data_IF_208228527440
#
_entry.id   IF_208228527440
#
_cell.length_a   1.000
_cell.length_b   1.000
_cell.length_c   1.000
_cell.angle_alpha   90.00
_cell.angle_beta   90.00
_cell.angle_gamma   90.00
#
_symmetry.space_group_name_H-M   'P 1'
#
loop_
_entity.id
_entity.type
_entity.pdbx_description
1 polymer ?
#
# COMPACT_ATOMS: atom_id res chain seq x y z
N UNK A 1 -2.65 22.07 27.71
CA UNK A 1 -1.81 21.04 28.65
C UNK A 1 -1.72 19.98 26.85
N UNK A 2 -0.48 20.43 26.26
CA UNK A 2 -0.13 19.36 25.37
C UNK A 2 0.25 18.16 25.72
N UNK A 3 -0.70 16.99 24.95
CA UNK A 3 -0.09 15.32 25.24
C UNK A 3 1.19 15.71 25.26
N UNK A 4 1.65 14.27 25.92
CA UNK A 4 2.88 13.84 25.29
C UNK A 4 3.01 13.72 24.32
N UNK A 5 4.10 13.89 23.51
CA UNK A 5 4.18 13.60 22.35
C UNK A 5 4.54 12.12 22.33
N UNK A 6 3.33 11.32 21.55
CA UNK A 6 3.60 9.71 21.23
C UNK A 6 5.04 9.46 20.45
N UNK A 7 5.63 8.43 20.71
CA UNK A 7 6.48 7.67 19.97
C UNK A 7 5.72 6.86 19.06
N UNK A 8 6.17 6.45 17.37
CA UNK A 8 5.88 6.22 16.49
C UNK A 8 6.69 5.30 15.92
N UNK A 9 6.58 3.49 15.98
CA UNK A 9 7.93 3.14 14.88
C UNK A 9 7.38 2.11 14.09
N UNK A 10 7.51 2.66 12.53
CA UNK A 10 7.37 2.34 11.45
C UNK A 10 8.16 1.32 10.71
N UNK A 11 8.08 0.04 10.61
CA UNK A 11 8.52 -0.46 9.74
C UNK A 11 8.49 -0.27 8.55
N UNK A 12 9.89 -0.72 7.52
CA UNK A 12 9.42 -0.01 5.72
C UNK A 12 8.84 1.20 5.49
N UNK A 13 9.55 2.58 6.19
CA UNK A 13 9.55 4.02 6.21
C UNK A 13 9.83 3.98 4.79
N UNK A 14 10.54 3.80 3.72
CA UNK A 14 11.00 4.55 2.65
C UNK A 14 9.96 3.43 1.78
N UNK A 15 9.06 2.68 1.63
CA UNK A 15 7.58 2.75 1.38
C UNK A 15 7.05 3.92 0.81
N UNK A 16 5.86 3.80 0.09
CA UNK A 16 4.79 4.65 -0.33
C UNK A 16 4.21 4.92 1.24
N UNK A 17 3.47 3.78 1.30
CA UNK A 17 2.84 3.97 3.22
C UNK A 17 3.41 4.63 4.26
N UNK A 18 4.95 4.11 4.31
CA UNK A 18 5.59 4.14 5.63
C UNK A 18 6.04 5.74 5.35
N UNK A 19 6.38 6.22 4.34
CA UNK A 19 6.52 7.59 4.33
C UNK A 19 5.05 8.54 4.12
N UNK A 20 4.33 8.09 3.88
CA UNK A 20 2.68 8.87 4.16
C UNK A 20 2.54 8.98 5.29
N UNK A 21 2.79 8.06 6.19
CA UNK A 21 2.09 7.47 7.60
C UNK A 21 3.07 8.60 8.49
N UNK A 22 4.57 8.62 7.89
CA UNK A 22 5.81 9.37 8.60
C UNK A 22 4.97 10.84 8.95
N UNK A 23 4.84 11.11 7.76
CA UNK A 23 4.45 12.76 7.06
C UNK A 23 3.02 13.17 8.11
N UNK A 24 2.37 12.13 8.27
CA UNK A 24 1.10 12.40 8.70
C UNK A 24 1.03 12.82 10.42
N UNK A 25 1.57 11.74 10.84
CA UNK A 25 2.31 11.08 12.27
C UNK A 25 3.06 12.24 12.83
N UNK A 26 4.06 13.13 12.24
CA UNK A 26 4.84 14.57 12.33
C UNK A 26 4.44 15.76 12.19
N UNK A 27 3.57 15.44 11.26
CA UNK A 27 2.43 16.75 11.22
C UNK A 27 1.47 17.07 12.55
N UNK A 28 0.95 15.62 12.93
CA UNK A 28 0.28 15.70 14.26
C UNK A 28 1.19 15.94 15.59
N UNK A 29 2.59 15.88 15.65
CA UNK A 29 3.57 16.25 16.52
C UNK A 29 3.85 15.09 17.40
N UNK A 30 3.72 13.79 16.80
CA UNK A 30 4.63 12.50 17.09
C UNK A 30 6.44 12.43 16.52
N UNK A 31 7.11 12.09 17.74
CA UNK A 31 7.92 11.27 17.12
C UNK A 31 7.90 10.04 16.59
N UNK A 32 8.78 10.18 15.22
CA UNK A 32 8.55 9.08 14.29
C UNK A 32 10.10 8.06 14.25
N UNK A 33 10.24 7.01 14.43
CA UNK A 33 11.33 6.06 14.51
C UNK A 33 11.01 5.22 13.24
N UNK A 34 11.48 5.50 12.14
CA UNK A 34 11.20 4.82 10.78
C UNK A 34 11.96 3.66 10.57
N UNK A 35 12.15 2.59 10.49
CA UNK A 35 13.18 1.40 9.88
C UNK A 35 13.00 1.17 8.93
N UNK A 36 14.10 0.55 8.58
CA UNK A 36 15.38 0.30 7.00
C UNK A 36 15.85 -0.81 6.93
N UNK A 37 15.75 -1.62 6.08
CA UNK A 37 16.48 -3.07 5.61
C UNK A 37 18.44 -2.80 6.30
N UNK A 38 18.47 -3.10 6.90
CA UNK A 38 19.92 -3.02 7.00
C UNK A 38 21.01 -3.46 6.14
N UNK A 39 22.45 -3.55 5.90
CA UNK A 39 23.30 -3.38 5.11
C UNK A 39 23.03 -2.80 3.53
N UNK A 40 22.16 -2.25 3.69
CA UNK A 40 22.14 -1.67 2.26
C UNK A 40 21.51 0.28 2.90
N UNK A 41 22.21 1.26 1.86
CA UNK A 41 21.36 2.86 2.24
C UNK A 41 19.95 3.02 1.94
N UNK A 42 19.06 3.15 2.97
CA UNK A 42 18.08 3.56 2.67
C UNK A 42 17.81 4.29 1.16
N UNK A 43 16.50 3.56 0.58
CA UNK A 43 16.09 4.73 -0.06
C UNK A 43 15.07 5.89 0.23
N UNK A 44 15.59 7.49 0.14
CA UNK A 44 15.01 8.14 0.89
C UNK A 44 14.39 9.10 0.29
N UNK A 45 13.92 8.68 -1.18
CA UNK A 45 13.46 10.04 -2.01
C UNK A 45 11.93 9.99 -1.77
N UNK A 46 11.27 9.71 -1.16
CA UNK A 46 9.83 9.21 -0.88
C UNK A 46 9.76 10.83 0.24
N UNK A 47 10.68 10.14 1.86
CA UNK A 47 10.98 11.36 2.27
C UNK A 47 11.53 12.44 2.01
N UNK A 48 12.19 12.68 1.17
CA UNK A 48 12.67 13.86 0.63
C UNK A 48 11.63 14.49 -0.28
N UNK A 49 11.38 13.99 -1.13
CA UNK A 49 10.01 14.30 -1.54
C UNK A 49 8.72 15.23 -0.81
N UNK A 50 8.26 14.51 0.10
CA UNK A 50 7.60 14.55 1.21
C UNK A 50 8.22 16.18 2.38
N UNK A 51 9.36 16.47 2.05
CA UNK A 51 10.33 17.18 3.19
C UNK A 51 10.30 17.23 4.35
N UNK A 52 10.52 15.88 4.32
CA UNK A 52 10.49 15.47 5.79
C UNK A 52 11.74 14.68 6.33
N UNK A 53 12.48 14.36 5.00
CA UNK A 53 13.92 13.32 5.23
C UNK A 53 15.07 13.82 6.18
N UNK A 54 14.56 15.41 6.54
CA UNK A 54 15.78 15.65 7.75
C UNK A 54 14.72 16.09 8.77
N UNK A 55 13.83 15.79 9.03
CA UNK A 55 12.62 16.30 10.42
C UNK A 55 13.19 16.36 11.52
N UNK A 56 13.35 17.23 12.85
CA UNK A 56 14.13 16.48 13.66
C UNK A 56 13.39 15.61 14.68
N UNK A 57 12.05 15.26 14.72
CA UNK A 57 11.47 14.29 15.21
C UNK A 57 11.61 12.82 14.10
N UNK A 58 12.48 12.87 13.40
CA UNK A 58 12.35 11.38 12.30
C UNK A 58 13.49 11.10 12.63
N UNK A 59 13.75 9.62 13.44
CA UNK A 59 15.28 9.21 13.52
C UNK A 59 15.22 7.99 12.47
N UNK A 60 16.10 7.34 12.03
CA UNK A 60 16.10 6.51 10.85
C UNK A 60 17.12 5.00 11.80
N UNK A 61 16.19 4.00 11.95
CA UNK A 61 17.14 2.77 12.62
C UNK A 61 17.29 1.68 11.35
N UNK A 62 18.64 1.08 11.36
CA UNK A 62 18.38 0.03 10.73
C UNK A 62 17.78 -1.75 11.50
N UNK A 63 16.75 -2.20 10.72
CA UNK A 63 16.57 -2.99 11.44
C UNK A 63 15.51 -4.04 10.19
N UNK A 64 15.79 -5.52 10.52
CA UNK A 64 15.53 -6.53 9.81
C UNK A 64 14.51 -6.82 10.54
N UNK A 65 12.96 -7.37 10.18
CA UNK A 65 12.22 -7.90 11.27
C UNK A 65 11.95 -9.19 10.69
N UNK A 66 12.31 -9.86 9.81
CA UNK A 66 12.86 -11.71 10.09
C UNK A 66 13.67 -11.76 11.01
N UNK A 67 14.56 -10.94 11.63
CA UNK A 67 15.51 -11.26 12.87
C UNK A 67 14.81 -10.86 14.07
N UNK A 68 14.56 -11.93 15.01
CA UNK A 68 13.46 -12.00 16.22
C UNK A 68 14.18 -11.32 17.23
N UNK A 69 15.92 -11.11 17.72
CA UNK A 69 16.39 -11.20 18.75
C UNK A 69 16.46 -9.34 18.04
N UNK A 70 17.00 -8.65 17.08
CA UNK A 70 16.88 -7.44 16.58
C UNK A 70 15.58 -6.60 16.48
N UNK A 71 14.87 -6.99 16.49
CA UNK A 71 13.11 -6.70 17.00
C UNK A 71 13.25 -6.68 18.34
N UNK A 72 13.33 -7.58 18.91
CA UNK A 72 13.21 -7.37 20.74
C UNK A 72 14.45 -6.08 20.61
N UNK A 73 15.25 -6.47 20.55
CA UNK A 73 16.61 -4.97 20.76
C UNK A 73 15.82 -3.39 20.51
N UNK A 74 15.21 -3.67 19.42
CA UNK A 74 14.67 -2.51 18.84
C UNK A 74 13.84 -1.99 19.24
N UNK A 75 12.52 -2.87 19.49
CA UNK A 75 11.63 -2.12 20.32
C UNK A 75 11.20 -2.22 22.20
N UNK A 76 12.56 -2.76 22.68
CA UNK A 76 12.89 -2.14 23.89
C UNK A 76 14.06 -0.69 23.60
N UNK A 77 14.21 -0.92 22.99
CA UNK A 77 15.30 0.89 23.17
C UNK A 77 14.64 1.72 22.59
N UNK A 78 13.65 1.44 21.99
CA UNK A 78 12.38 2.62 21.07
C UNK A 78 11.71 3.53 21.85
N UNK A 79 10.96 2.10 22.64
CA UNK A 79 9.65 2.10 23.55
C UNK A 79 8.66 2.93 23.03
N UNK A 80 7.93 2.44 21.80
CA UNK A 80 7.01 3.02 21.11
C UNK A 80 5.74 2.83 21.61
N UNK A 81 4.63 3.92 21.64
CA UNK A 81 3.42 3.94 21.77
C UNK A 81 3.08 3.04 20.90
N UNK A 82 3.08 3.04 19.52
CA UNK A 82 2.44 2.30 18.31
C UNK A 82 3.07 2.16 17.55
N UNK A 83 3.19 0.87 17.16
CA UNK A 83 4.53 0.07 16.32
C UNK A 83 3.24 -0.14 15.00
N UNK A 84 3.30 0.52 13.62
CA UNK A 84 3.28 0.19 12.43
C UNK A 84 3.88 -0.41 11.70
N UNK A 85 3.35 -1.67 11.54
CA UNK A 85 4.27 -3.00 10.41
C UNK A 85 4.13 -2.61 8.99
N UNK A 86 4.68 -2.01 8.09
CA UNK A 86 4.15 -1.75 7.06
C UNK A 86 5.92 -2.64 5.94
N UNK A 87 6.60 -3.26 6.60
CA UNK A 87 7.57 -3.78 6.15
C UNK A 87 7.20 -4.79 5.24
N UNK A 88 7.40 -5.21 4.27
CA UNK A 88 7.11 -6.64 3.84
C UNK A 88 7.81 -6.51 2.18
N UNK A 89 7.22 -8.40 1.86
CA UNK A 89 7.30 -8.54 0.25
C UNK A 89 5.98 -7.95 -0.28
N UNK A 90 5.78 -7.29 -1.47
CA UNK A 90 4.40 -6.44 -1.64
C UNK A 90 3.90 -6.10 -2.97
N UNK A 91 4.82 -7.21 -3.88
CA UNK A 91 4.75 -7.57 -5.17
C UNK A 91 4.17 -9.43 -5.43
N UNK A 92 3.08 -9.59 -5.59
CA UNK A 92 2.35 -10.67 -5.85
C UNK A 92 3.12 -11.72 -6.89
N UNK A 93 3.38 -11.08 -8.14
CA UNK A 93 4.55 -11.68 -8.85
C UNK A 93 5.41 -12.04 -8.24
N UNK A 94 6.23 -11.26 -7.46
CA UNK A 94 7.50 -11.81 -7.06
C UNK A 94 7.69 -13.37 -5.84
N UNK A 95 6.90 -13.16 -5.54
CA UNK A 95 6.01 -14.41 -4.00
C UNK A 95 5.73 -15.74 -4.58
N UNK A 96 5.54 -15.46 -6.44
CA UNK A 96 5.85 -16.99 -7.13
C UNK A 96 6.91 -17.24 -7.71
N UNK A 97 7.87 -16.43 -7.31
CA UNK A 97 9.44 -16.43 -7.53
C UNK A 97 10.24 -17.04 -6.62
N UNK A 98 9.60 -16.91 -5.17
CA UNK A 98 10.14 -16.96 -3.92
C UNK A 98 9.47 -16.79 -2.87
N UNK A 99 8.24 -18.10 -2.69
CA UNK A 99 7.33 -18.07 -1.72
C UNK A 99 7.69 -18.43 -0.08
N UNK A 100 8.83 -18.74 -0.21
CA UNK A 100 9.48 -18.89 1.34
C UNK A 100 10.23 -17.69 1.79
N UNK A 101 10.41 -16.86 1.23
CA UNK A 101 11.24 -15.19 1.41
C UNK A 101 9.97 -14.69 1.42
N UNK A 102 8.53 -14.82 0.49
CA UNK A 102 7.81 -13.27 0.74
C UNK A 102 6.99 -14.03 2.37
N UNK A 103 6.59 -15.38 2.49
CA UNK A 103 6.20 -15.72 4.02
C UNK A 103 7.17 -15.10 5.04
N UNK A 104 8.56 -15.36 5.26
CA UNK A 104 9.79 -14.91 6.41
C UNK A 104 9.57 -13.10 6.29
N UNK A 105 8.96 -12.36 4.80
CA UNK A 105 9.37 -10.87 4.68
C UNK A 105 8.15 -10.81 5.34
N UNK A 106 6.65 -11.29 5.50
CA UNK A 106 5.68 -10.77 5.93
C UNK A 106 4.71 -11.40 7.01
N UNK A 107 4.92 -12.84 6.93
CA UNK A 107 4.22 -13.82 8.26
C UNK A 107 5.31 -13.96 9.03
N UNK A 108 6.35 -14.48 9.08
CA UNK A 108 7.65 -14.74 10.31
C UNK A 108 7.55 -12.84 11.20
N UNK A 109 8.02 -12.38 9.98
CA UNK A 109 8.26 -10.89 10.75
C UNK A 109 7.41 -10.29 11.56
N UNK A 110 5.73 -10.55 11.26
CA UNK A 110 4.78 -9.96 12.28
C UNK A 110 5.07 -10.73 13.55
N UNK A 111 5.30 -12.03 13.55
CA UNK A 111 5.38 -12.67 15.00
C UNK A 111 6.06 -12.28 15.28
N UNK A 112 7.72 -11.98 14.99
CA UNK A 112 8.45 -11.20 15.73
C UNK A 112 8.51 -10.12 16.13
N UNK A 113 7.38 -9.13 15.64
CA UNK A 113 6.94 -7.92 16.07
C UNK A 113 6.11 -7.82 17.28
N UNK A 114 5.26 -8.47 17.15
CA UNK A 114 4.14 -9.13 17.92
C UNK A 114 4.78 -9.48 19.31
N UNK A 115 5.73 -10.59 19.13
CA UNK A 115 6.55 -10.99 20.56
C UNK A 115 7.59 -9.94 21.12
N UNK A 116 8.07 -9.23 20.28
CA UNK A 116 8.62 -7.77 20.81
C UNK A 116 8.00 -6.77 21.68
N UNK A 117 6.74 -6.82 20.93
CA UNK A 117 5.66 -5.87 21.88
C UNK A 117 5.34 -6.46 23.04
N UNK A 118 5.03 -7.57 22.90
CA UNK A 118 4.28 -8.42 23.98
C UNK A 118 5.20 -8.20 24.99
N UNK A 119 6.37 -8.40 25.19
CA UNK A 119 7.80 -8.37 25.83
C UNK A 119 7.87 -7.27 26.72
N UNK A 120 8.51 -6.46 25.48
CA UNK A 120 8.90 -5.25 25.64
C UNK A 120 8.30 -3.59 26.24
N UNK A 121 7.05 -4.16 25.30
CA UNK A 121 6.25 -2.49 25.47
C UNK A 121 4.27 -3.26 25.21
N UNK A 122 4.28 -4.02 26.27
CA UNK A 122 2.49 -4.72 26.40
C UNK A 122 1.43 -3.58 25.93
N UNK A 123 1.63 -2.57 26.31
CA UNK A 123 0.62 -1.33 26.05
C UNK A 123 1.23 -0.80 24.90
N UNK A 124 1.58 -0.86 23.90
CA UNK A 124 1.58 -0.32 22.77
C UNK A 124 0.30 -0.80 21.84
N UNK A 125 0.04 -0.14 21.01
CA UNK A 125 -0.20 -0.79 19.97
C UNK A 125 0.32 -0.71 18.45
N UNK A 126 0.08 -2.23 18.08
CA UNK A 126 0.56 -2.72 17.24
C UNK A 126 -0.75 -2.39 15.94
N UNK A 127 -0.29 -1.98 14.66
CA UNK A 127 -0.73 -2.00 13.67
C UNK A 127 -0.46 -2.99 11.65
N UNK A 128 -0.95 -3.97 11.89
CA UNK A 128 -0.45 -4.56 10.57
C UNK A 128 -1.02 -4.10 9.59
N UNK A 129 -0.44 -3.82 8.65
CA UNK A 129 -0.71 -3.68 7.06
C UNK A 129 -1.19 -4.82 6.31
N UNK A 130 -2.48 -5.81 6.40
CA UNK A 130 -2.89 -6.54 5.91
C UNK A 130 -2.89 -6.48 4.51
N UNK A 131 -3.80 -7.32 3.96
CA UNK A 131 -3.63 -7.06 2.03
C UNK A 131 -5.24 -7.50 2.21
N UNK A 132 -6.08 -7.23 1.27
CA UNK A 132 -7.07 -7.90 0.43
C UNK A 132 -7.15 -9.42 -0.29
N UNK A 133 -5.12 -9.67 -0.93
CA UNK A 133 -4.84 -10.95 -1.45
C UNK A 133 -5.34 -11.99 -0.37
N UNK A 134 -5.90 -11.60 1.31
CA UNK A 134 -6.37 -12.53 2.01
C UNK A 134 -7.53 -13.41 1.90
N UNK A 135 -8.43 -12.55 0.93
CA UNK A 135 -9.62 -13.08 0.64
C UNK A 135 -9.57 -14.19 -0.88
N UNK A 136 -8.52 -14.18 -1.21
CA UNK A 136 -7.85 -14.96 -2.71
C UNK A 136 -8.90 -14.67 -3.58
N UNK A 137 -10.34 -15.42 -4.22
CA UNK A 137 -11.21 -15.29 -4.90
C UNK A 137 -12.52 -15.34 -4.40
N UNK A 138 -12.64 -14.32 -3.72
CA UNK A 138 -14.15 -14.16 -3.10
C UNK A 138 -15.13 -14.16 -4.06
N UNK A 139 -16.61 -15.32 -3.11
CA UNK A 139 -17.74 -15.85 -4.00
C UNK A 139 -18.65 -14.49 -3.95
N UNK A 140 -18.59 -13.70 -2.96
CA UNK A 140 -19.60 -12.12 -3.24
C UNK A 140 -18.23 -11.28 -2.92
N UNK A 141 -19.03 -9.91 -3.41
CA UNK A 141 -18.82 -8.58 -3.50
C UNK A 141 -19.59 -7.64 -2.93
N UNK A 142 -19.34 -6.70 -1.88
CA UNK A 142 -18.32 -6.09 -1.52
C UNK A 142 -17.38 -7.41 -0.58
N UNK A 143 -16.44 -7.49 0.07
CA UNK A 143 -15.52 -8.04 1.02
C UNK A 143 -15.77 -7.05 2.07
N UNK A 144 -15.78 -7.87 3.29
CA UNK A 144 -16.01 -6.95 4.89
C UNK A 144 -15.09 -8.21 5.50
N UNK A 145 -15.00 -7.79 6.83
CA UNK A 145 -14.21 -8.27 7.91
C UNK A 145 -14.40 -9.98 8.20
N UNK A 146 -15.79 -9.69 7.78
CA UNK A 146 -16.48 -11.17 8.07
C UNK A 146 -16.30 -12.62 6.84
N UNK A 147 -16.05 -11.74 5.93
CA UNK A 147 -15.80 -12.53 4.44
C UNK A 147 -14.47 -13.33 4.61
N UNK A 148 -14.91 -14.94 4.24
CA UNK A 148 -13.83 -15.88 4.36
C UNK A 148 -12.39 -15.65 3.69
N UNK A 149 -12.02 -16.09 4.61
CA UNK A 149 -10.09 -16.23 4.41
C UNK A 149 -9.96 -17.16 3.41
N UNK A 150 -9.51 -17.44 2.01
CA UNK A 150 -8.66 -17.77 1.44
C UNK A 150 -7.94 -17.55 0.14
N UNK A 151 -6.84 -17.05 0.78
CA UNK A 151 -5.25 -16.96 -0.08
C UNK A 151 -5.18 -18.05 -0.88
N UNK A 152 -5.16 -17.45 -2.55
CA UNK A 152 -4.54 -18.21 -3.64
C UNK A 152 -3.31 -17.77 -4.13
N UNK A 153 -2.27 -16.89 -3.64
CA UNK A 153 -1.28 -16.77 -3.89
C UNK A 153 -0.07 -16.77 -2.48
N UNK A 154 1.07 -17.14 -2.80
CA UNK A 154 2.17 -16.85 -1.78
C UNK A 154 2.08 -15.87 -0.99
N UNK A 155 2.09 -15.04 -1.67
CA UNK A 155 1.75 -13.43 -1.04
C UNK A 155 0.45 -13.50 -0.27
N UNK A 156 -0.57 -13.86 -1.24
CA UNK A 156 -1.95 -13.58 -0.12
C UNK A 156 -1.98 -14.49 1.32
N UNK A 157 -0.94 -15.73 0.88
CA UNK A 157 -0.75 -16.57 1.44
C UNK A 157 0.01 -16.06 3.00
N UNK A 158 1.10 -15.58 2.79
CA UNK A 158 1.84 -14.53 4.01
C UNK A 158 1.35 -13.80 4.61
N UNK A 159 0.31 -12.81 3.92
CA UNK A 159 -0.28 -12.18 4.54
C UNK A 159 -1.38 -12.14 5.30
N UNK A 160 -2.23 -13.41 4.73
CA UNK A 160 -2.75 -14.20 5.91
C UNK A 160 -2.31 -14.96 7.12
N UNK A 161 -1.16 -15.10 7.02
CA UNK A 161 -0.30 -15.79 8.08
C UNK A 161 -0.25 -14.64 8.96
N UNK A 162 -0.09 -13.64 8.53
CA UNK A 162 0.03 -12.01 9.46
C UNK A 162 -0.90 -11.78 9.92
N UNK A 163 -2.11 -11.57 9.27
CA UNK A 163 -3.26 -11.63 9.79
C UNK A 163 -3.77 -12.30 10.83
N UNK A 164 -3.63 -13.42 10.63
CA UNK A 164 -4.03 -14.32 11.60
C UNK A 164 -3.01 -14.55 13.00
N UNK A 165 -1.59 -14.46 12.86
CA UNK A 165 -1.28 -13.58 14.20
C UNK A 165 -1.79 -12.54 14.83
N UNK A 166 -1.69 -11.85 14.39
CA UNK A 166 -2.53 -10.37 15.04
C UNK A 166 -3.31 -10.89 15.98
N UNK A 167 -4.62 -11.76 14.91
CA UNK A 167 -5.69 -11.93 15.46
C UNK A 167 -5.52 -12.63 16.77
N UNK A 168 -4.85 -13.93 16.47
CA UNK A 168 -4.14 -14.61 17.74
C UNK A 168 -3.54 -13.86 19.06
N UNK A 169 -2.52 -13.64 18.86
CA UNK A 169 -1.64 -12.89 20.19
C UNK A 169 -2.93 -11.73 20.33
N UNK A 170 -3.78 -10.73 19.58
CA UNK A 170 -4.76 -10.07 20.56
C UNK A 170 -5.78 -11.14 21.28
N UNK A 171 -6.67 -11.98 20.81
CA UNK A 171 -7.42 -12.84 21.47
C UNK A 171 -6.49 -13.83 22.83
N UNK A 172 -5.17 -14.28 22.27
CA UNK A 172 -4.57 -14.72 23.38
C UNK A 172 -3.48 -14.40 24.71
N UNK A 173 -3.01 -13.08 24.41
CA UNK A 173 -2.69 -12.39 25.28
C UNK A 173 -2.89 -11.05 25.52
N UNK A 174 -4.41 -10.68 25.21
CA UNK A 174 -4.95 -9.32 25.09
C UNK A 174 -3.87 -8.05 24.75
N UNK A 175 -3.15 -8.58 23.39
CA UNK A 175 -2.30 -7.52 22.96
C UNK A 175 -3.31 -6.49 21.98
N UNK A 176 -3.22 -5.39 22.76
CA UNK A 176 -3.16 -3.85 21.31
C UNK A 176 -2.93 -4.14 20.24
N UNK A 177 -3.91 -4.89 19.01
CA UNK A 177 -3.00 -5.38 18.23
C UNK A 177 -4.33 -4.95 17.02
N UNK A 178 -4.32 -4.68 15.57
CA UNK A 178 -5.07 -4.66 14.91
C UNK A 178 -4.60 -4.73 13.70
N UNK A 179 -5.34 -5.14 12.46
CA UNK A 179 -4.84 -5.20 10.78
C UNK A 179 -5.61 -4.41 10.08
N UNK A 180 -4.63 -3.92 9.47
CA UNK A 180 -5.65 -2.96 8.51
C UNK A 180 -5.33 -3.73 6.83
N UNK A 181 -6.81 -4.33 6.86
CA UNK A 181 -6.84 -5.29 5.13
C UNK A 181 -7.28 -4.02 4.28
N UNK A 182 -5.94 -4.22 3.38
CA UNK A 182 -5.41 -3.10 2.67
C UNK A 182 -6.48 -3.38 1.37
N UNK A 183 -7.29 -2.86 0.55
CA UNK A 183 -7.63 -2.74 -0.93
C UNK A 183 -6.69 -1.57 -1.56
N UNK A 184 -6.34 -2.08 -3.17
CA UNK A 184 -5.37 -1.15 -3.92
C UNK A 184 -5.37 0.67 -3.62
N UNK A 185 -4.24 0.92 -2.86
CA UNK A 185 -4.01 2.40 -2.84
C UNK A 185 -2.86 2.93 -3.15
N UNK A 186 -3.05 3.81 -4.22
CA UNK A 186 -2.18 4.33 -4.57
C UNK A 186 -1.87 6.05 -4.55
N UNK A 187 -1.03 6.42 -4.59
CA UNK A 187 -0.47 7.83 -4.78
C UNK A 187 0.77 8.39 -5.61
N UNK A 188 1.03 9.50 -5.54
CA UNK A 188 2.07 9.89 -5.95
C UNK A 188 3.52 9.47 -5.85
N UNK A 189 3.19 8.80 -4.86
CA UNK A 189 4.54 8.31 -4.16
C UNK A 189 5.05 6.52 -4.37
N UNK A 190 3.99 6.22 -5.06
CA UNK A 190 3.64 5.10 -5.46
C UNK A 190 5.08 3.93 -6.31
N UNK A 191 5.53 2.93 -6.04
CA UNK A 191 6.47 2.44 -6.72
C UNK A 191 6.42 2.10 -8.47
N UNK A 192 7.40 2.41 -9.13
CA UNK A 192 7.25 2.17 -10.69
C UNK A 192 6.69 0.85 -11.26
N UNK A 193 6.90 -0.04 -10.61
CA UNK A 193 6.39 -1.20 -10.92
C UNK A 193 5.64 -2.05 -10.30
N UNK A 194 4.48 -1.09 -9.71
CA UNK A 194 2.97 -1.18 -9.88
C UNK A 194 2.79 -0.64 -10.86
N UNK A 195 1.51 -0.83 -11.76
CA UNK A 195 0.51 -0.83 -12.82
C UNK A 195 0.02 0.63 -12.66
N UNK A 196 -0.68 1.16 -11.86
CA UNK A 196 -0.57 2.50 -11.80
C UNK A 196 0.42 3.49 -12.01
N UNK A 197 1.31 3.14 -11.35
CA UNK A 197 2.51 4.23 -11.56
C UNK A 197 3.06 3.88 -12.84
N UNK A 198 3.14 2.89 -13.46
CA UNK A 198 3.91 2.69 -14.78
C UNK A 198 2.62 3.25 -15.58
N UNK A 199 1.36 3.42 -15.34
CA UNK A 199 0.69 4.29 -16.36
C UNK A 199 0.49 5.98 -16.09
N UNK A 200 0.87 6.33 -15.37
CA UNK A 200 1.19 8.23 -15.01
C UNK A 200 2.24 8.30 -15.16
N UNK A 201 3.51 7.59 -14.65
CA UNK A 201 4.71 8.20 -15.62
C UNK A 201 4.92 7.76 -16.75
N UNK A 202 4.17 6.39 -17.64
CA UNK A 202 4.17 6.35 -19.03
C UNK A 202 3.40 7.44 -19.98
N UNK A 203 1.98 7.76 -19.21
CA UNK A 203 1.33 9.09 -19.59
C UNK A 203 2.00 9.84 -19.53
N UNK A 204 2.65 10.60 -18.51
CA UNK A 204 3.36 11.56 -18.53
C UNK A 204 4.58 12.04 -19.73
N UNK A 205 5.11 10.83 -19.71
CA UNK A 205 6.34 10.53 -20.55
C UNK A 205 5.78 11.20 -22.25
N UNK A 206 4.70 10.19 -22.58
CA UNK A 206 4.03 10.77 -23.63
C UNK A 206 3.30 12.23 -23.87
N UNK A 207 2.80 12.63 -22.77
CA UNK A 207 2.65 14.05 -22.90
C UNK A 207 3.51 14.90 -23.28
N UNK A 208 4.82 14.73 -22.91
CA UNK A 208 6.67 15.19 -22.86
C UNK A 208 6.94 14.82 -24.37
N UNK A 209 6.40 14.31 -25.00
CA UNK A 209 6.96 13.67 -26.36
C UNK A 209 8.25 12.61 -26.22
N UNK A 210 8.26 11.93 -25.32
CA UNK A 210 9.43 10.91 -24.69
C UNK A 210 9.36 9.75 -25.18
N UNK A 211 7.61 9.14 -24.75
CA UNK A 211 7.19 7.83 -25.38
C UNK A 211 6.30 8.02 -26.17
N UNK A 212 5.98 6.85 -26.72
CA UNK A 212 4.88 6.54 -27.44
C UNK A 212 3.98 5.91 -27.36
N UNK A 213 3.80 4.81 -26.66
CA UNK A 213 2.68 3.86 -25.92
C UNK A 213 3.34 3.43 -24.41
N UNK A 214 2.24 2.94 -24.31
CA UNK A 214 2.72 2.42 -22.86
C UNK A 214 2.20 0.46 -23.29
N UNK A 215 2.75 -0.41 -22.71
CA UNK A 215 2.52 -1.70 -22.21
C UNK A 215 1.78 -2.16 -21.39
N UNK A 216 0.61 -2.80 -21.26
CA UNK A 216 0.02 -3.69 -20.38
C UNK A 216 -0.23 -4.54 -20.01
N UNK A 217 -1.04 -5.45 -19.09
CA UNK A 217 -1.02 -6.63 -18.96
C UNK A 217 -2.92 -6.59 -19.66
N UNK A 218 -3.64 -7.53 -18.26
CA UNK A 218 -5.38 -7.90 -18.20
C UNK A 218 -5.65 -6.18 -17.95
N UNK A 219 -6.46 -5.87 -18.97
CA UNK A 219 -7.41 -4.47 -18.52
C UNK A 219 -8.40 -4.74 -18.40
N UNK A 220 -8.97 -5.80 -18.05
CA UNK A 220 -10.24 -6.02 -17.56
C UNK A 220 -9.81 -6.36 -16.02
N UNK A 221 -8.94 -6.54 -15.45
CA UNK A 221 -8.88 -6.61 -14.19
C UNK A 221 -9.05 -5.53 -12.98
N UNK A 222 -10.39 -5.74 -12.33
CA UNK A 222 -10.90 -4.93 -11.24
C UNK A 222 -10.91 -4.88 -10.49
N UNK A 223 -9.83 -3.99 -9.96
CA UNK A 223 -9.66 -3.21 -8.32
C UNK A 223 -10.64 -2.07 -7.67
N UNK A 224 -10.38 -2.26 -6.13
CA UNK A 224 -10.74 -1.04 -5.98
C UNK A 224 -9.71 -0.04 -5.78
N UNK A 225 -9.68 1.20 -6.15
CA UNK A 225 -8.58 1.79 -6.17
C UNK A 225 -8.71 3.20 -5.15
N UNK A 226 -8.01 3.44 -4.20
CA UNK A 226 -8.34 4.41 -2.68
C UNK A 226 -6.81 5.41 -3.46
N UNK A 227 -6.83 6.47 -2.55
CA UNK A 227 -5.52 7.20 -2.52
C UNK A 227 -4.83 6.94 -0.73
N UNK A 228 -3.83 6.66 -1.15
CA UNK A 228 -2.88 6.19 0.02
C UNK A 228 -2.86 7.10 1.19
N UNK A 229 -3.31 8.70 1.02
CA UNK A 229 -3.21 8.82 2.44
C UNK A 229 -4.60 8.80 3.12
N UNK A 230 -5.10 8.70 2.61
CA UNK A 230 -6.81 8.34 3.36
C UNK A 230 -6.23 7.07 4.03
N UNK A 231 -5.93 6.37 3.64
CA UNK A 231 -5.29 4.71 4.27
C UNK A 231 -4.21 4.77 5.76
N UNK A 232 -3.49 5.88 5.02
CA UNK A 232 -2.66 6.07 6.66
C UNK A 232 -3.03 6.86 7.64
N UNK A 233 -4.01 7.52 7.26
CA UNK A 233 -4.59 8.48 8.37
C UNK A 233 -5.46 7.11 9.06
N UNK A 234 -5.96 6.14 8.36
CA UNK A 234 -7.26 5.36 8.64
C UNK A 234 -5.97 4.59 10.10
N UNK A 235 -5.22 4.11 9.72
CA UNK A 235 -3.93 3.31 10.29
C UNK A 235 -3.98 4.07 11.74
N UNK A 236 -3.21 5.47 11.57
CA UNK A 236 -3.15 6.16 12.68
C UNK A 236 -4.54 6.51 13.45
N UNK A 237 -5.35 6.60 13.19
CA UNK A 237 -6.38 6.26 13.80
C UNK A 237 -6.39 4.93 14.73
N UNK A 238 -6.65 4.02 13.87
CA UNK A 238 -7.00 2.74 14.12
C UNK A 238 -5.57 2.60 15.62
N UNK A 239 -4.70 2.91 15.51
CA UNK A 239 -3.45 2.78 16.58
C UNK A 239 -4.09 4.07 17.94
N UNK A 240 -5.20 4.64 17.95
CA UNK A 240 -5.49 5.98 18.72
C UNK A 240 -6.65 5.20 19.55
N UNK A 241 -7.29 3.88 18.91
CA UNK A 241 -8.49 2.86 19.42
C UNK A 241 -7.69 2.60 20.93
N UNK A 242 -8.78 2.18 21.50
CA UNK A 242 -8.57 1.66 23.19
C UNK A 242 -8.02 0.37 22.41
N UNK A 243 -9.07 -0.65 22.20
CA UNK A 243 -8.89 -1.73 21.71
C UNK A 243 -8.39 -2.35 20.01
N UNK A 244 -7.69 -3.43 19.99
CA UNK A 244 -7.43 -3.99 18.00
C UNK A 244 -8.62 -4.34 17.83
N UNK A 245 -8.62 -3.98 16.65
CA UNK A 245 -9.78 -4.69 15.84
C UNK A 245 -9.01 -4.92 14.46
N UNK A 246 -9.70 -5.50 13.64
CA UNK A 246 -9.32 -5.33 12.12
C UNK A 246 -10.76 -4.92 11.23
N UNK A 247 -9.65 -3.77 10.28
CA UNK A 247 -10.65 -2.99 9.17
C UNK A 247 -10.42 -3.57 7.74
N UNK A 248 -11.48 -3.62 7.40
CA UNK A 248 -11.44 -2.95 5.63
C UNK A 248 -10.97 -1.36 5.67
N UNK A 249 -10.54 -1.31 4.47
CA UNK A 249 -9.71 0.25 3.92
C UNK A 249 -9.78 -0.02 2.52
N UNK A 250 -10.87 0.51 2.14
CA UNK A 250 -11.53 0.30 0.65
C UNK A 250 -12.44 1.47 0.68
N UNK A 251 -12.54 1.66 -0.90
CA UNK A 251 -13.15 2.91 -1.77
C UNK A 251 -14.79 2.83 -1.57
N UNK A 252 -14.97 1.31 -1.76
CA UNK A 252 -15.82 0.26 -1.90
C UNK A 252 -16.42 0.31 -3.89
N UNK A 253 -15.67 1.25 -4.53
CA UNK A 253 -15.72 1.24 -6.09
C UNK A 253 -14.75 0.36 -6.74
N UNK A 254 -15.35 -0.37 -7.52
CA UNK A 254 -14.16 -1.45 -8.50
C UNK A 254 -14.26 -0.61 -9.47
N UNK A 255 -13.06 -0.80 -10.10
CA UNK A 255 -12.49 0.03 -11.40
C UNK A 255 -11.55 -0.72 -12.06
N UNK A 256 -11.33 -0.89 -13.58
CA UNK A 256 -10.52 -1.63 -14.52
C UNK A 256 -9.40 -0.84 -14.91
N UNK A 257 -8.05 -1.60 -14.68
CA UNK A 257 -7.11 -1.45 -15.51
C UNK A 257 -7.16 -0.59 -16.63
N UNK A 258 -8.18 -0.58 -17.59
CA UNK A 258 -8.49 0.07 -18.86
C UNK A 258 -9.13 1.67 -18.41
N UNK A 259 -10.12 1.49 -17.36
CA UNK A 259 -10.58 2.94 -17.25
C UNK A 259 -10.06 3.32 -16.27
N UNK A 260 -8.50 3.46 -15.27
CA UNK A 260 -7.54 3.92 -14.84
C UNK A 260 -7.23 4.27 -15.92
N UNK A 261 -6.59 3.76 -16.91
CA UNK A 261 -5.68 4.09 -18.06
C UNK A 261 -6.52 5.26 -18.50
N UNK A 262 -7.54 5.56 -18.80
CA UNK A 262 -8.48 5.97 -19.98
C UNK A 262 -8.63 7.78 -18.69
N UNK A 263 -8.55 7.35 -17.36
CA UNK A 263 -8.47 8.44 -16.69
C UNK A 263 -7.45 9.57 -16.60
N UNK A 264 -6.39 8.65 -16.59
CA UNK A 264 -4.52 8.70 -16.65
C UNK A 264 -4.52 10.03 -17.86
N UNK A 265 -5.04 9.28 -18.96
CA UNK A 265 -4.60 9.83 -20.29
C UNK A 265 -5.47 11.17 -20.48
N UNK A 266 -6.60 11.28 -19.70
CA UNK A 266 -7.98 12.04 -20.00
C UNK A 266 -6.96 13.39 -18.80
N UNK A 267 -6.23 13.10 -18.10
CA UNK A 267 -5.48 14.42 -17.43
C UNK A 267 -4.68 14.69 -18.11
N UNK A 268 -4.24 14.59 -19.84
CA UNK A 268 -3.53 15.53 -20.55
C UNK A 268 -4.21 15.71 -21.61
N UNK A 269 -5.36 16.09 -21.83
CA UNK A 269 -6.41 16.23 -22.73
C UNK A 269 -6.37 14.97 -24.05
N UNK A 270 -5.51 13.46 -23.68
CA UNK A 270 -5.89 12.63 -24.52
C UNK A 270 -6.76 11.54 -24.12
N UNK A 271 -8.27 11.42 -25.17
CA UNK A 271 -9.16 10.60 -25.21
C UNK A 271 -8.71 9.33 -25.99
N UNK A 272 -9.18 8.13 -25.06
CA UNK A 272 -8.88 7.08 -25.78
C UNK A 272 -9.97 6.68 -26.28
N UNK A 273 -10.03 5.64 -27.52
CA UNK A 273 -10.82 5.16 -27.85
C UNK A 273 -9.96 3.72 -27.99
N UNK A 274 -10.83 2.61 -27.93
CA UNK A 274 -10.66 1.27 -27.29
C UNK A 274 -11.13 0.17 -28.57
N UNK A 275 -10.19 -0.48 -28.95
CA UNK A 275 -10.84 -0.99 -30.33
C UNK A 275 -9.73 -2.58 -30.03
N UNK A 276 -10.34 -3.28 -30.37
CA UNK A 276 -10.03 -5.28 -30.14
C UNK A 276 -10.61 -5.55 -28.90
N UNK A 277 -10.25 -6.65 -28.81
CA UNK A 277 -9.92 -7.79 -26.97
C UNK A 277 -9.20 -8.08 -26.42
N UNK A 278 -8.88 -8.32 -25.38
CA UNK A 278 -7.77 -9.15 -24.74
C UNK A 278 -6.49 -9.31 -25.03
N UNK A 279 -5.42 -9.78 -25.94
CA UNK A 279 -4.19 -9.57 -25.84
C UNK A 279 -4.56 -8.52 -27.28
N UNK A 280 -5.49 -8.64 -28.16
CA UNK A 280 -5.02 -7.44 -29.21
C UNK A 280 -5.61 -6.14 -29.03
N UNK A 281 -6.19 -6.08 -27.71
CA UNK A 281 -7.26 -5.00 -26.98
C UNK A 281 -5.93 -4.06 -27.79
N UNK A 282 -6.26 -2.62 -28.03
CA UNK A 282 -5.61 -1.65 -27.98
C UNK A 282 -6.04 -0.18 -27.81
N UNK A 283 -5.68 1.01 -27.21
CA UNK A 283 -6.08 1.98 -26.64
C UNK A 283 -5.35 3.17 -27.84
N UNK A 284 -6.25 4.15 -28.69
CA UNK A 284 -5.90 4.73 -29.80
C UNK A 284 -6.76 5.98 -29.92
N UNK A 285 -5.49 6.87 -29.33
CA UNK A 285 -5.67 8.66 -29.26
C UNK A 285 -6.96 9.09 -30.07
N UNK A 286 -7.97 9.14 -29.53
CA UNK A 286 -8.94 10.30 -30.67
C UNK A 286 -8.34 11.21 -31.65
N UNK A 287 -8.67 10.72 -32.57
CA UNK A 287 -8.58 11.83 -33.76
C UNK A 287 -7.12 12.19 -34.08
N UNK A 288 -5.80 10.93 -33.62
CA UNK A 288 -4.76 11.24 -34.00
C UNK A 288 -4.13 10.02 -34.84
N UNK A 289 -4.87 8.66 -34.82
CA UNK A 289 -4.42 7.52 -34.72
C UNK A 289 -3.45 6.74 -34.44
N UNK A 290 -2.79 7.89 -33.11
CA UNK A 290 -2.04 6.84 -32.55
C UNK A 290 -2.28 6.05 -31.50
N UNK A 291 -1.51 4.58 -31.55
CA UNK A 291 -1.89 3.81 -30.49
C UNK A 291 -0.92 4.08 -29.22
N UNK A 292 -2.07 4.52 -28.16
CA UNK A 292 -0.91 5.13 -26.87
C UNK A 292 -0.98 3.32 -25.94
N UNK A 293 -1.77 2.81 -25.70
CA UNK A 293 -2.02 1.55 -25.09
C UNK A 293 -1.95 0.42 -26.07
N UNK A 294 -1.30 -0.79 -25.72
CA UNK A 294 -0.95 -1.84 -26.08
C UNK A 294 -0.86 -3.32 -24.76
N UNK A 295 -1.72 -4.39 -25.49
CA UNK A 295 -1.68 -5.52 -24.38
C UNK A 295 -0.67 -6.27 -24.55
N UNK A 296 0.37 -6.54 -23.83
CA UNK A 296 1.07 -8.16 -23.70
C UNK A 296 1.21 -9.10 -22.47
N UNK A 297 0.78 -10.56 -23.25
CA UNK A 297 0.59 -11.56 -22.46
C UNK A 297 1.64 -11.81 -21.17
N UNK A 298 2.56 -11.19 -21.63
CA UNK A 298 3.90 -11.37 -20.62
C UNK A 298 3.91 -10.45 -19.35
N UNK A 299 2.62 -9.41 -19.32
CA UNK A 299 2.74 -9.08 -17.76
C UNK A 299 0.85 -9.46 -17.25
N UNK A 300 0.81 -10.42 -18.18
CA UNK A 300 -0.39 -11.33 -17.31
C UNK A 300 -0.11 -12.35 -16.14
N UNK A 301 -0.90 -11.97 -15.06
CA UNK A 301 -0.76 -12.72 -13.69
C UNK A 301 -1.30 -14.41 -13.78
N UNK A 302 -0.48 -14.88 -13.09
CA UNK A 302 -0.73 -16.72 -13.13
C UNK A 302 -1.91 -16.69 -12.54
N UNK A 303 -2.91 -15.76 -11.73
CA UNK A 303 -3.52 -15.74 -10.88
C UNK A 303 -3.77 -13.91 -10.99
N UNK A 304 -5.29 -13.62 -11.38
CA UNK A 304 -6.01 -12.69 -11.16
C UNK A 304 -7.41 -12.93 -10.72
N UNK A 305 -7.57 -12.35 -9.71
CA UNK A 305 -8.65 -11.90 -9.17
C UNK A 305 -9.89 -11.34 -9.89
N UNK A 306 -10.84 -11.81 -10.02
CA UNK A 306 -11.56 -11.15 -11.24
C UNK A 306 -12.57 -9.52 -10.68
N UNK A 307 -12.14 -10.12 -9.36
CA UNK A 307 -13.58 -9.03 -8.69
C UNK A 307 -12.71 -8.70 -7.20
N UNK A 308 -12.26 -7.59 -6.96
CA UNK A 308 -12.06 -7.20 -5.86
C UNK A 308 -12.52 -5.85 -5.26
N UNK A 309 -13.39 -5.32 -4.45
CA UNK A 309 -13.71 -4.44 -4.09
C UNK A 309 -13.76 -4.42 -2.73
N UNK A 310 -13.89 -3.68 -1.49
CA UNK A 310 -13.89 -3.71 -0.17
C UNK A 310 -15.64 -2.97 0.44
N UNK A 311 -15.91 -3.49 1.24
CA UNK A 311 -16.53 -2.51 2.51
C UNK A 311 -16.93 -2.46 3.72
N UNK A 312 -15.75 -0.99 3.67
CA UNK A 312 -15.12 0.37 4.31
C UNK A 312 -16.04 0.01 5.68
N UNK A 313 -17.74 -0.08 5.74
CA UNK A 313 -18.44 0.88 6.50
C UNK A 313 -18.03 0.30 8.14
N UNK A 314 -17.05 -0.67 8.30
CA UNK A 314 -16.69 -0.22 10.24
C UNK A 314 -15.43 0.34 10.42
N UNK A 315 -14.80 0.69 9.12
CA UNK A 315 -14.11 1.81 9.17
C UNK A 315 -14.04 3.02 9.36
N UNK A 316 -15.15 3.35 8.31
CA UNK A 316 -16.41 4.88 8.62
C UNK A 316 -16.99 5.35 9.61
N UNK A 317 -17.38 4.10 10.30
CA UNK A 317 -18.01 4.33 11.39
C UNK A 317 -17.09 4.63 12.64
N UNK A 318 -15.82 3.78 13.12
CA UNK A 318 -15.49 3.63 13.95
C UNK A 318 -14.11 4.41 14.15
N UNK A 319 -13.74 4.70 12.68
CA UNK A 319 -12.18 5.19 12.78
C UNK A 319 -12.52 7.19 11.40
N UNK A 320 -13.83 7.06 11.31
CA UNK A 320 -14.39 8.65 10.17
C UNK A 320 -13.19 8.14 9.02
N UNK A 321 -12.89 7.23 8.47
CA UNK A 321 -12.57 6.81 7.39
C UNK A 321 -13.20 7.11 6.36
N UNK A 322 -12.79 7.87 5.35
CA UNK A 322 -13.52 8.73 4.38
C UNK A 322 -12.83 9.04 2.66
N UNK A 323 -12.97 8.48 1.77
CA UNK A 323 -12.21 8.24 0.87
C UNK A 323 -12.14 9.69 -0.17
N UNK A 324 -10.62 10.43 -0.49
CA UNK A 324 -11.36 11.76 -0.68
C UNK A 324 -10.97 11.78 -1.98
N UNK A 325 -10.37 11.45 -3.19
CA UNK A 325 -10.26 11.12 -4.09
C UNK A 325 -10.86 9.79 -5.20
N UNK A 326 -11.95 9.94 -5.79
CA UNK A 326 -12.35 9.19 -6.92
C UNK A 326 -11.06 8.86 -7.64
N UNK A 327 -11.69 8.20 -8.89
CA UNK A 327 -10.31 6.68 -9.41
C UNK A 327 -10.39 8.39 -10.77
N UNK A 328 -10.75 8.94 -11.35
CA UNK A 328 -10.53 10.17 -12.38
C UNK A 328 -9.48 11.23 -11.38
N UNK A 329 -9.55 11.79 -10.09
CA UNK A 329 -9.05 12.71 -9.01
C UNK A 329 -7.83 11.58 -8.82
N UNK A 330 -7.62 10.49 -8.32
CA UNK A 330 -6.72 9.45 -8.46
C UNK A 330 -5.74 9.97 -9.75
N UNK A 331 -5.98 9.16 -10.23
CA UNK A 331 -5.53 9.28 -11.72
C UNK A 331 -4.67 10.78 -11.95
N UNK A 332 -5.38 11.60 -12.11
CA UNK A 332 -4.96 12.87 -12.32
C UNK A 332 -4.27 13.52 -11.61
N UNK A 333 -4.36 13.55 -10.25
CA UNK A 333 -2.68 13.16 -9.20
C UNK A 333 -1.76 12.82 -10.00
N UNK A 334 -1.87 11.77 -9.83
CA UNK A 334 -0.65 10.86 -10.00
C UNK A 334 0.42 11.17 -11.28
N UNK A 335 -0.43 11.73 -12.54
CA UNK A 335 0.02 11.96 -13.69
C UNK A 335 0.48 13.40 -13.61
N UNK A 336 0.02 14.33 -13.27
CA UNK A 336 0.66 15.82 -12.52
C UNK A 336 1.52 15.83 -11.90
N UNK A 337 1.65 14.57 -10.91
CA UNK A 337 3.07 14.58 -10.62
C UNK A 337 4.37 14.47 -10.98
N UNK A 338 4.00 12.94 -11.62
CA UNK A 338 4.77 12.39 -13.06
C UNK A 338 5.26 13.38 -13.75
N UNK A 339 4.61 14.41 -14.41
CA UNK A 339 5.04 15.40 -15.34
C UNK A 339 5.63 16.65 -14.83
N UNK A 340 5.23 16.89 -13.56
CA UNK A 340 6.03 17.74 -13.12
C UNK A 340 7.66 17.18 -12.66
N UNK A 341 7.68 16.23 -12.20
CA UNK A 341 9.15 15.05 -12.20
C UNK A 341 9.83 15.50 -13.05
N UNK A 342 9.15 14.76 -14.15
CA UNK A 342 10.32 14.23 -15.56
C UNK A 342 10.78 15.62 -16.28
N UNK A 343 9.61 16.56 -16.08
CA UNK A 343 10.05 18.25 -16.11
C UNK A 343 11.37 18.72 -15.57
N UNK A 344 11.06 18.44 -14.44
CA UNK A 344 12.07 18.62 -13.52
C UNK A 344 13.42 18.20 -13.82
N UNK A 345 13.79 17.11 -14.29
CA UNK A 345 14.49 15.65 -14.49
C UNK A 345 15.77 16.61 -15.82
N UNK A 346 15.24 17.61 -16.53
CA UNK A 346 15.47 17.97 -17.78
C UNK A 346 15.83 19.15 -17.83
#
# INVERSE_FOLDING_TARGET
MSAPHSCAMITGISGQDGALLAAHLLGEGSDVVGTHRPGRAPDLWRLCELGIGTHPRLRLVALDPADAAACAEAVARVQPDAVFHLAGQSRVADSFRDPQASIAANGLSTVNLLEAVRANVPRAHLVLASSAEIFGAPQHAPQNEDTPLAARSPYGLSKLIAHAAVASWRASFGLRASSAILFNHESELRGVVFVTRKLSLGVARIALGREQSITLGNLDAQRDFGYAPDYVAAMAAMAAREHGNDYVLATGVAASIRDFATAAFAAVDIVLDWFGDGVDEVGVERGADRVRVRVDPVFFRPFDAPLMVGDASRARRELGFAPTLDLAGLARRMVEADLERETRST
#
